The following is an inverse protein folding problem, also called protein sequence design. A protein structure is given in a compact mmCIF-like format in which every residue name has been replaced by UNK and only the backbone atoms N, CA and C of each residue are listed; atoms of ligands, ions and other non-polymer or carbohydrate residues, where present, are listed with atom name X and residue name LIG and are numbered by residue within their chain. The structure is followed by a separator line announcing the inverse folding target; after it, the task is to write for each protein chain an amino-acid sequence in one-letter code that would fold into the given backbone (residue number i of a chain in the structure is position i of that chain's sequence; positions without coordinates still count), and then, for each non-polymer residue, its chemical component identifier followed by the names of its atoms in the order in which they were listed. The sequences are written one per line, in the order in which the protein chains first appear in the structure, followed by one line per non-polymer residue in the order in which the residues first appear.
data_IF_097730341619
#
_entry.id   IF_097730341619
#
_cell.length_a   1.000
_cell.length_b   1.000
_cell.length_c   1.000
_cell.angle_alpha   90.00
_cell.angle_beta   90.00
_cell.angle_gamma   90.00
#
_symmetry.space_group_name_H-M   'P 1'
#
loop_
_entity.id
_entity.type
_entity.pdbx_description
1 polymer ?
#
# COMPACT_ATOMS: atom_id res chain seq x y z
N UNK A 1 -7.22 -12.34 5.20
CA UNK A 1 -8.58 -13.20 4.41
C UNK A 1 -9.52 -12.82 4.20
N UNK A 2 -10.07 -11.38 4.78
CA UNK A 2 -11.00 -10.49 4.39
C UNK A 2 -10.76 -10.06 2.80
N UNK A 3 -9.52 -9.51 2.33
CA UNK A 3 -9.88 -9.16 1.02
C UNK A 3 -9.74 -10.29 -0.14
N UNK A 4 -9.86 -11.91 0.62
CA UNK A 4 -10.49 -12.55 -0.23
C UNK A 4 -11.62 -12.55 -0.46
N UNK A 5 -12.48 -12.30 0.75
CA UNK A 5 -13.49 -12.51 0.87
C UNK A 5 -14.20 -11.41 0.25
N UNK A 6 -13.90 -10.15 0.58
CA UNK A 6 -14.27 -9.03 -0.26
C UNK A 6 -14.30 -9.37 -2.20
N UNK A 7 -13.42 -9.96 -2.89
CA UNK A 7 -12.60 -9.92 -3.85
C UNK A 7 -13.30 -10.89 -4.67
N UNK A 8 -14.31 -12.27 -3.90
CA UNK A 8 -15.47 -13.15 -4.11
C UNK A 8 -16.67 -12.88 -4.06
N UNK A 9 -17.24 -11.42 -2.90
CA UNK A 9 -18.11 -10.70 -3.03
C UNK A 9 -18.36 -9.49 -4.13
N UNK A 10 -17.50 -9.15 -4.85
CA UNK A 10 -17.24 -8.33 -5.90
C UNK A 10 -17.35 -9.31 -6.68
N UNK A 11 -16.57 -10.33 -7.29
CA UNK A 11 -16.52 -11.08 -8.28
C UNK A 11 -18.29 -11.77 -8.91
N UNK A 12 -18.88 -11.88 -7.38
CA UNK A 12 -20.49 -12.46 -7.52
C UNK A 12 -21.38 -11.33 -7.41
N UNK A 13 -20.71 -10.31 -7.40
CA UNK A 13 -21.70 -9.00 -7.90
C UNK A 13 -22.79 -8.81 -7.10
N UNK A 14 -22.36 -8.98 -5.67
CA UNK A 14 -23.04 -9.17 -4.28
C UNK A 14 -23.55 -7.59 -4.44
N UNK A 15 -25.17 -7.56 -4.51
CA UNK A 15 -25.83 -5.97 -4.33
C UNK A 15 -26.05 -5.54 -2.56
N UNK A 16 -25.37 -6.47 -1.55
CA UNK A 16 -25.29 -5.63 -0.25
C UNK A 16 -24.01 -5.32 -0.05
N UNK A 17 -22.94 -6.34 -0.53
CA UNK A 17 -21.28 -5.79 -0.65
C UNK A 17 -20.89 -3.97 -1.23
N UNK A 18 -21.73 -3.84 -2.50
CA UNK A 18 -21.33 -3.03 -3.06
C UNK A 18 -22.14 -1.56 -2.78
N UNK A 19 -23.56 -2.10 -2.76
CA UNK A 19 -24.57 -0.88 -1.65
C UNK A 19 -23.95 -0.36 -0.61
N UNK A 20 -23.07 -1.03 0.08
CA UNK A 20 -22.00 -1.25 1.66
C UNK A 20 -20.85 -0.09 1.44
N UNK A 21 -20.18 -1.05 0.75
CA UNK A 21 -18.79 -0.49 -0.07
C UNK A 21 -18.33 0.60 -1.03
N UNK A 22 -19.30 0.60 -1.68
CA UNK A 22 -19.13 1.98 -2.79
C UNK A 22 -20.06 3.14 -2.83
N UNK A 23 -20.28 2.92 -1.44
CA UNK A 23 -21.33 4.14 -0.84
C UNK A 23 -20.10 5.49 -0.80
N UNK A 24 -20.58 6.88 -1.43
CA UNK A 24 -19.45 7.72 -1.55
C UNK A 24 -19.53 8.33 -0.31
N UNK A 25 -20.83 8.24 0.10
CA UNK A 25 -20.36 8.68 2.51
C UNK A 25 -19.54 8.11 2.84
N UNK A 26 -19.50 6.64 2.91
CA UNK A 26 -18.95 5.52 3.86
C UNK A 26 -17.80 5.68 2.69
N UNK A 27 -17.09 6.10 2.01
CA UNK A 27 -16.02 6.04 1.22
C UNK A 27 -15.21 7.87 1.64
N UNK A 28 -15.55 8.51 2.13
CA UNK A 28 -15.31 9.96 2.52
C UNK A 28 -15.01 10.08 3.92
N UNK A 29 -15.47 8.81 4.71
CA UNK A 29 -15.25 8.64 5.99
C UNK A 29 -14.20 7.75 6.50
N UNK A 30 -13.99 6.73 5.82
CA UNK A 30 -13.52 5.97 5.77
C UNK A 30 -11.60 6.62 5.50
N UNK A 31 -11.56 7.63 4.33
CA UNK A 31 -10.11 8.18 3.85
C UNK A 31 -10.89 8.95 5.12
N UNK A 32 -10.86 9.68 5.91
CA UNK A 32 -10.85 10.53 6.80
C UNK A 32 -10.11 9.86 8.44
N UNK A 33 -10.81 8.86 8.57
CA UNK A 33 -10.57 8.05 9.43
C UNK A 33 -8.80 7.50 9.15
N UNK A 34 -8.76 6.99 7.84
CA UNK A 34 -7.70 6.63 7.18
C UNK A 34 -6.44 7.44 7.25
N UNK A 35 -6.57 8.80 6.97
CA UNK A 35 -5.73 9.88 7.41
C UNK A 35 -5.38 10.23 8.46
N UNK A 36 -6.00 10.06 9.69
CA UNK A 36 -6.39 10.47 11.07
C UNK A 36 -5.71 8.98 11.59
N UNK A 37 -5.53 7.90 10.93
CA UNK A 37 -4.89 6.70 11.95
C UNK A 37 -3.82 6.72 12.62
N UNK A 38 -3.01 7.78 11.99
CA UNK A 38 -1.70 8.10 12.27
C UNK A 38 -1.58 8.18 13.59
N UNK A 39 -2.34 9.21 14.04
CA UNK A 39 -2.43 9.87 15.06
C UNK A 39 -2.78 9.13 16.21
N UNK A 40 -3.30 8.30 16.21
CA UNK A 40 -4.17 7.17 17.30
C UNK A 40 -3.58 6.10 17.29
N UNK A 41 -1.85 6.11 16.82
CA UNK A 41 -1.43 4.82 17.20
C UNK A 41 -1.15 4.27 18.50
N UNK A 42 -1.11 4.83 19.76
CA UNK A 42 -1.30 4.12 20.99
C UNK A 42 -2.56 4.34 21.65
N UNK A 43 -3.50 4.52 21.34
CA UNK A 43 -4.98 4.46 21.77
C UNK A 43 -5.52 3.36 21.80
N UNK A 44 -5.46 2.58 20.64
CA UNK A 44 -6.34 1.17 20.04
C UNK A 44 -4.94 -0.22 20.36
N UNK A 45 -5.53 -1.03 21.11
CA UNK A 45 -5.06 -2.38 20.86
C UNK A 45 -4.53 -2.95 19.62
N UNK A 46 -3.42 -3.35 19.30
CA UNK A 46 -2.92 -3.86 17.82
C UNK A 46 -3.42 -4.72 17.17
N UNK A 47 -4.31 -5.24 18.17
CA UNK A 47 -5.02 -6.66 17.45
C UNK A 47 -6.18 -5.97 16.53
N UNK A 48 -7.29 -5.00 17.22
CA UNK A 48 -7.98 -4.21 16.86
C UNK A 48 -7.84 -3.45 15.63
N UNK A 49 -6.27 -2.46 16.02
CA UNK A 49 -6.37 -1.58 15.16
C UNK A 49 -6.08 -2.48 13.45
N UNK A 50 -5.03 -3.66 13.85
CA UNK A 50 -5.08 -4.31 12.26
C UNK A 50 -6.31 -4.73 11.56
N UNK A 51 -6.95 -5.39 12.22
CA UNK A 51 -8.58 -5.35 12.18
C UNK A 51 -9.42 -4.01 11.02
N UNK A 52 -9.22 -2.88 11.80
CA UNK A 52 -9.73 -2.19 11.11
C UNK A 52 -9.01 -1.24 10.13
N UNK A 53 -8.28 -1.72 10.05
CA UNK A 53 -7.18 -1.49 8.87
C UNK A 53 -7.50 -2.01 7.77
N UNK A 54 -7.34 -3.43 7.87
CA UNK A 54 -8.07 -4.15 7.16
C UNK A 54 -9.54 -4.40 6.24
N UNK A 55 -10.22 -3.66 7.79
CA UNK A 55 -11.87 -3.77 6.30
C UNK A 55 -11.83 -2.33 5.89
N UNK A 56 -11.06 -1.38 6.58
CA UNK A 56 -10.91 0.39 5.97
C UNK A 56 -10.30 0.15 4.52
N UNK A 57 -9.00 -0.76 4.35
CA UNK A 57 -8.34 -0.78 2.90
C UNK A 57 -9.42 -1.64 1.85
N UNK A 58 -10.45 -2.21 2.42
CA UNK A 58 -11.44 -3.07 1.43
C UNK A 58 -12.19 -1.87 0.72
N UNK A 59 -12.51 -0.39 2.01
CA UNK A 59 -13.72 0.00 1.60
C UNK A 59 -12.91 0.99 0.44
N UNK A 60 -11.74 1.32 0.65
CA UNK A 60 -11.13 2.42 -0.21
C UNK A 60 -10.06 1.07 -1.32
N UNK A 61 -10.50 0.04 -1.55
CA UNK A 61 -10.43 -0.77 -2.73
C UNK A 61 -11.48 -0.72 -3.80
N UNK A 62 -12.71 -1.51 -2.89
CA UNK A 62 -13.48 -1.54 -3.37
C UNK A 62 -14.47 0.14 -4.23
N UNK A 63 -13.92 1.23 -3.81
CA UNK A 63 -14.19 2.38 -4.08
C UNK A 63 -13.53 3.24 -5.14
N UNK A 64 -12.22 2.45 -5.30
CA UNK A 64 -11.48 2.79 -6.80
C UNK A 64 -11.92 2.03 -7.69
N UNK A 65 -11.85 0.50 -7.68
CA UNK A 65 -12.53 -0.41 -8.56
C UNK A 65 -14.11 0.07 -9.07
N UNK A 66 -14.97 0.53 -8.28
CA UNK A 66 -16.06 1.52 -8.30
C UNK A 66 -16.49 2.78 -9.26
N UNK A 67 -15.03 3.30 -9.49
CA UNK A 67 -15.11 4.85 -9.40
C UNK A 67 -16.17 5.50 -8.64
N UNK A 68 -16.23 5.09 -7.45
CA UNK A 68 -16.75 5.86 -6.37
C UNK A 68 -16.25 6.63 -5.38
N UNK A 69 -14.87 6.89 -5.52
CA UNK A 69 -14.23 7.52 -4.53
C UNK A 69 -13.75 8.96 -5.05
N UNK A 70 -13.95 9.86 -4.09
CA UNK A 70 -13.54 10.85 -4.03
C UNK A 70 -11.69 11.26 -4.72
N UNK A 71 -11.12 10.44 -4.26
CA UNK A 71 -9.75 10.61 -4.63
C UNK A 71 -9.54 9.07 -5.79
N UNK A 72 -9.17 9.76 -7.09
CA UNK A 72 -8.96 8.93 -7.90
C UNK A 72 -7.45 9.11 -7.74
N UNK A 73 -6.90 7.49 -7.57
CA UNK A 73 -5.82 6.98 -7.58
C UNK A 73 -5.06 6.45 -8.90
N UNK A 74 -5.76 6.38 -10.49
CA UNK A 74 -5.59 6.32 -11.75
C UNK A 74 -4.39 7.69 -12.70
N UNK A 75 -3.54 7.57 -11.26
CA UNK A 75 -2.55 8.37 -12.30
C UNK A 75 -1.18 7.53 -12.47
N UNK A 76 -0.08 7.95 -12.93
CA UNK A 76 0.97 7.89 -13.71
C UNK A 76 2.12 7.48 -12.30
N UNK A 77 1.76 7.96 -11.29
CA UNK A 77 2.37 8.08 -10.04
C UNK A 77 2.24 7.14 -9.15
N UNK A 78 0.77 6.92 -8.54
CA UNK A 78 0.48 5.79 -8.02
C UNK A 78 0.68 4.53 -8.88
N UNK A 79 0.50 4.28 -10.40
CA UNK A 79 0.80 3.02 -10.89
C UNK A 79 2.25 2.81 -10.44
N UNK A 80 3.15 3.58 -10.89
CA UNK A 80 4.38 3.61 -10.44
C UNK A 80 5.02 3.18 -9.10
N UNK A 81 4.19 3.43 -8.35
CA UNK A 81 4.37 3.45 -6.19
C UNK A 81 4.01 1.88 -6.40
N UNK A 82 3.04 1.92 -6.98
CA UNK A 82 2.26 0.06 -7.05
C UNK A 82 3.41 -0.60 -7.45
N UNK A 83 4.32 -0.46 -9.01
CA UNK A 83 5.24 -1.55 -9.56
C UNK A 83 6.34 -1.77 -8.21
N UNK A 84 6.98 -0.91 -7.94
CA UNK A 84 7.33 -0.27 -7.11
C UNK A 84 7.30 -1.46 -5.34
N UNK A 85 6.12 -1.34 -5.10
CA UNK A 85 5.77 -1.46 -3.70
C UNK A 85 5.69 -2.64 -3.22
N UNK A 86 6.34 -3.87 -3.42
CA UNK A 86 7.07 -4.84 -3.19
C UNK A 86 8.69 -4.39 -2.95
N UNK A 87 9.50 -3.91 -3.70
CA UNK A 87 10.57 -3.56 -2.82
C UNK A 87 10.52 -2.74 -1.67
N UNK A 88 9.72 -1.67 -1.55
CA UNK A 88 9.02 -0.93 -0.52
C UNK A 88 9.01 -1.83 0.42
N UNK A 89 8.33 -2.71 0.54
CA UNK A 89 7.79 -3.59 1.40
C UNK A 89 8.90 -4.78 1.82
N UNK A 90 9.73 -5.29 0.93
CA UNK A 90 11.03 -5.50 1.68
C UNK A 90 12.15 -4.64 1.92
N UNK A 91 12.46 -3.45 1.43
CA UNK A 91 13.43 -2.96 1.76
C UNK A 91 13.07 -1.69 2.85
N UNK A 92 12.04 -1.49 3.38
CA UNK A 92 11.76 -0.04 4.46
C UNK A 92 11.91 -0.67 5.75
N UNK A 93 12.00 -2.11 6.64
CA UNK A 93 12.43 -2.48 7.73
C UNK A 93 13.99 -2.44 7.66
N UNK A 94 14.81 -2.89 6.77
CA UNK A 94 15.93 -3.38 6.49
C UNK A 94 16.41 -1.52 6.85
N UNK A 95 16.08 -1.07 6.53
CA UNK A 95 16.43 0.54 6.17
C UNK A 95 15.78 1.03 7.67
N UNK A 96 15.01 0.74 7.87
CA UNK A 96 14.48 1.58 9.23
C UNK A 96 15.50 0.93 10.82
N UNK A 97 15.88 -0.13 10.54
CA UNK A 97 16.85 -1.01 11.57
C UNK A 97 18.00 0.09 11.49
N UNK A 98 18.73 -0.03 9.72
CA UNK A 98 19.95 0.82 9.78
C UNK A 98 20.28 1.98 10.19
N UNK A 99 18.70 2.94 9.85
CA UNK A 99 18.62 4.20 10.29
C UNK A 99 18.89 4.45 11.83
N UNK A 100 18.12 3.73 12.70
CA UNK A 100 17.86 3.26 13.94
C UNK A 100 19.10 3.31 14.72
N UNK A 101 19.94 2.59 13.80
CA UNK A 101 21.31 1.81 14.32
C UNK A 101 22.14 2.78 14.61
N UNK A 102 22.57 3.82 13.08
CA UNK A 102 23.46 4.72 12.30
C UNK A 102 22.80 5.95 13.68
N UNK A 103 21.84 5.98 13.81
CA UNK A 103 21.39 7.14 14.62
C UNK A 103 21.76 7.36 16.29
N UNK A 104 21.43 6.47 16.72
CA UNK A 104 22.24 5.90 18.18
C UNK A 104 23.34 6.35 18.33
N UNK A 105 24.58 5.98 17.05
CA UNK A 105 25.74 6.44 16.89
C UNK A 105 25.83 7.77 16.63
N UNK A 106 25.35 8.41 16.38
CA UNK A 106 25.56 9.74 15.84
C UNK A 106 25.87 10.47 17.08
N UNK A 107 24.68 10.40 18.41
CA UNK A 107 24.69 11.07 19.31
C UNK A 107 24.24 12.76 18.81
N UNK A 108 23.14 12.52 18.45
CA UNK A 108 23.04 13.77 17.89
C UNK A 108 21.42 14.50 18.76
N UNK A 109 21.96 15.60 19.75
CA UNK A 109 20.68 16.26 20.38
C UNK A 109 20.27 17.12 19.26
N UNK A 110 19.12 16.37 19.01
CA UNK A 110 17.58 17.45 18.30
C UNK A 110 16.52 16.88 19.21
N UNK A 111 15.61 18.02 18.94
CA UNK A 111 14.77 18.63 19.54
C UNK A 111 13.75 16.88 19.13
N UNK A 112 12.97 16.10 20.15
CA UNK A 112 12.57 14.64 19.87
C UNK A 112 11.36 14.79 18.42
N UNK A 113 10.40 16.15 18.17
CA UNK A 113 9.18 16.11 17.50
C UNK A 113 10.47 16.69 15.51
N UNK A 114 11.38 16.93 16.00
CA UNK A 114 12.54 17.44 14.68
C UNK A 114 13.29 16.39 14.65
N UNK A 115 13.69 15.31 15.49
CA UNK A 115 14.44 13.87 15.03
C UNK A 115 13.64 13.00 14.61
N UNK A 116 12.26 13.08 14.99
CA UNK A 116 11.38 12.31 14.30
C UNK A 116 10.67 12.20 12.98
N UNK A 117 10.84 13.65 12.98
CA UNK A 117 10.39 14.05 11.07
C UNK A 117 11.67 13.68 10.52
N UNK A 118 12.26 13.92 10.93
CA UNK A 118 14.29 14.07 9.96
C UNK A 118 14.33 12.40 9.27
N UNK A 119 14.00 12.02 10.72
CA UNK A 119 14.38 10.08 10.87
C UNK A 119 13.05 9.37 9.59
N UNK A 120 11.76 9.67 9.92
CA UNK A 120 10.78 9.21 8.49
C UNK A 120 11.17 9.73 7.32
N UNK A 121 11.36 11.51 7.35
CA UNK A 121 11.76 11.69 5.93
C UNK A 121 12.85 11.02 5.35
N UNK A 122 13.66 10.38 5.95
CA UNK A 122 15.24 10.02 5.31
C UNK A 122 14.61 8.97 4.94
N UNK A 123 13.93 7.89 5.80
CA UNK A 123 13.77 6.49 5.84
C UNK A 123 12.51 5.99 4.34
N UNK A 124 12.18 7.30 4.30
CA UNK A 124 10.72 7.13 3.16
C UNK A 124 11.48 7.77 2.10
N UNK A 125 12.62 8.80 1.89
CA UNK A 125 13.18 8.69 0.39
C UNK A 125 14.42 7.50 0.22
N UNK A 126 14.62 7.48 1.50
CA UNK A 126 15.98 6.06 1.24
C UNK A 126 15.51 4.99 0.69
N UNK A 127 14.29 4.42 1.11
CA UNK A 127 13.10 2.98 0.90
C UNK A 127 12.80 3.58 -0.58
N UNK A 128 12.45 4.56 -1.04
CA UNK A 128 11.86 5.06 -2.66
C UNK A 128 12.91 4.43 -3.47
N UNK A 129 14.04 5.66 -3.44
CA UNK A 129 15.50 5.21 -4.00
C UNK A 129 15.65 3.77 -4.03
N UNK A 130 15.99 2.98 -3.01
CA UNK A 130 16.76 1.67 -3.48
C UNK A 130 15.40 0.94 -3.96
N UNK A 131 14.30 0.91 -3.33
CA UNK A 131 13.08 -0.09 -4.01
C UNK A 131 13.27 0.57 -5.56
N UNK A 132 13.43 1.77 -6.25
CA UNK A 132 13.02 2.22 -7.60
C UNK A 132 14.63 1.40 -8.14
N UNK A 133 15.72 1.77 -7.58
CA UNK A 133 17.14 0.87 -7.88
C UNK A 133 16.57 -0.79 -8.51
N UNK A 134 16.30 -1.40 -6.94
CA UNK A 134 15.93 -2.74 -6.87
C UNK A 134 14.87 -3.03 -8.15
N UNK A 135 13.78 -2.15 -8.61
CA UNK A 135 13.08 -2.51 -9.51
C UNK A 135 13.76 -2.64 -10.71
N UNK A 136 14.93 -1.55 -11.22
CA UNK A 136 15.19 -1.24 -12.37
C UNK A 136 16.22 -2.13 -13.04
N UNK A 137 17.02 -2.52 -11.95
CA UNK A 137 18.15 -3.25 -11.84
C UNK A 137 18.01 -4.96 -11.95
N UNK A 138 16.98 -5.54 -10.78
CA UNK A 138 16.79 -7.14 -10.64
C UNK A 138 15.14 -7.14 -10.90
N UNK A 139 14.24 -6.33 -10.38
CA UNK A 139 12.64 -7.33 -10.69
C UNK A 139 12.41 -6.94 -12.37
N UNK A 140 12.96 -5.78 -13.15
CA UNK A 140 12.23 -5.67 -14.18
C UNK A 140 13.02 -6.60 -15.18
N UNK A 141 14.28 -7.04 -15.15
CA UNK A 141 14.98 -8.03 -16.18
C UNK A 141 14.40 -9.55 -15.79
N UNK A 142 14.27 -9.65 -14.47
CA UNK A 142 13.62 -11.02 -13.89
C UNK A 142 11.93 -10.82 -14.50
N UNK A 143 11.25 -10.40 -14.90
CA UNK A 143 10.14 -9.64 -15.21
C UNK A 143 9.94 -10.03 -16.49
N UNK A 144 10.93 -9.80 -17.25
CA UNK A 144 11.07 -9.94 -19.13
C UNK A 144 11.09 -11.10 -18.97
N UNK A 145 12.53 -11.63 -17.96
CA UNK A 145 13.25 -12.93 -18.63
C UNK A 145 11.63 -13.90 -18.53
N UNK A 146 10.85 -13.83 -17.19
CA UNK A 146 9.76 -14.75 -17.15
C UNK A 146 8.70 -14.98 -18.38
N UNK A 147 8.64 -13.56 -18.51
CA UNK A 147 7.46 -13.92 -20.11
C UNK A 147 7.88 -14.39 -21.32
N UNK A 148 9.32 -14.28 -21.25
CA UNK A 148 9.92 -15.12 -22.39
C UNK A 148 9.28 -16.59 -22.34
N UNK A 149 10.00 -17.10 -20.76
CA UNK A 149 9.38 -18.68 -20.47
C UNK A 149 8.15 -19.03 -20.15
N UNK A 150 7.24 -17.97 -19.85
CA UNK A 150 5.94 -18.47 -19.32
C UNK A 150 5.39 -19.28 -20.93
N UNK A 151 5.34 -20.34 -20.61
CA UNK A 151 4.90 -21.77 -21.93
C UNK A 151 3.20 -21.55 -21.37
N UNK A 152 2.78 -20.65 -20.29
CA UNK A 152 0.93 -20.71 -20.48
C UNK A 152 0.84 -19.25 -21.00
N UNK A 153 0.60 -19.39 -21.94
CA UNK A 153 -0.52 -18.40 -22.44
C UNK A 153 -1.66 -18.39 -22.16
N UNK A 154 -2.26 -17.50 -21.23
CA UNK A 154 -3.65 -17.33 -20.95
C UNK A 154 -4.32 -17.13 -22.86
N UNK A 155 -5.07 -18.00 -23.01
CA UNK A 155 -6.25 -17.69 -23.89
C UNK A 155 -6.98 -16.49 -23.79
N UNK A 156 -6.99 -15.78 -23.85
CA UNK A 156 -7.87 -14.62 -23.69
C UNK A 156 -8.23 -14.44 -24.91
N UNK A 157 -8.74 -15.43 -25.63
CA UNK A 157 -9.66 -15.37 -26.41
C UNK A 157 -11.18 -15.40 -26.74
N UNK A 158 -11.69 -15.04 -26.11
CA UNK A 158 -13.18 -15.81 -26.26
C UNK A 158 -14.07 -14.21 -26.71
N UNK A 159 -13.98 -14.39 -28.07
CA UNK A 159 -14.52 -13.60 -28.94
C UNK A 159 -15.93 -14.19 -28.57
N UNK A 160 -16.75 -12.83 -28.25
CA UNK A 160 -18.44 -12.69 -28.82
C UNK A 160 -18.86 -12.21 -27.95
#
# INVERSE_FOLDING_TARGET
MLGALGAVLYDRNNKIYLSIFSNKIGQIVVWSIFLTSGLWGDYVPAIIREEVIAVMSLFLITGQVCNTCFINLENKACDYIGKISYGIYVIHPLLTFVSSYVYRQLDIELPILVQQIAIHLYVITATIIVANLSYNYVEKPFLKLKNKFAIVRSQTSIKK
#
